data_IF_374698576539
#
_entry.id   IF_374698576539
#
_cell.length_a   1.000
_cell.length_b   1.000
_cell.length_c   1.000
_cell.angle_alpha   90.00
_cell.angle_beta   90.00
_cell.angle_gamma   90.00
#
_symmetry.space_group_name_H-M   'P 1'
#
loop_
_entity.id
_entity.type
_entity.pdbx_description
1 polymer ?
#
# COMPACT_ATOMS: atom_id res chain seq x y z
N UNK A 1 -27.58 3.60 -0.49
CA UNK A 1 -25.52 2.51 -0.59
C UNK A 1 -24.51 3.13 0.15
N UNK A 2 -24.22 2.86 0.53
CA UNK A 2 -23.50 3.56 2.06
C UNK A 2 -22.28 3.24 1.83
N UNK A 3 -21.37 3.99 1.25
CA UNK A 3 -19.58 3.87 1.38
C UNK A 3 -19.49 4.08 2.79
N UNK A 4 -19.96 4.34 4.10
CA UNK A 4 -19.57 4.28 5.25
C UNK A 4 -19.13 3.90 6.20
N UNK A 5 -17.77 3.60 6.85
CA UNK A 5 -17.50 2.80 7.45
C UNK A 5 -18.30 2.87 9.01
N UNK A 6 -19.04 1.95 9.64
CA UNK A 6 -19.63 1.30 11.02
C UNK A 6 -18.89 0.90 11.84
N UNK A 7 -18.08 1.10 11.75
CA UNK A 7 -16.70 0.25 12.58
C UNK A 7 -15.18 1.03 12.52
N UNK A 8 -14.73 0.91 13.68
CA UNK A 8 -13.18 0.85 13.92
C UNK A 8 -13.13 2.76 14.17
N UNK A 9 -11.68 3.00 13.73
CA UNK A 9 -11.23 4.46 14.44
C UNK A 9 -11.50 5.40 13.21
N UNK A 10 -12.23 4.88 11.96
CA UNK A 10 -13.01 5.99 11.11
C UNK A 10 -14.43 5.73 11.09
N UNK A 11 -15.35 5.38 11.85
CA UNK A 11 -16.28 5.03 11.72
C UNK A 11 -17.43 6.56 11.98
N UNK A 12 -18.12 6.29 10.86
CA UNK A 12 -19.30 7.45 10.53
C UNK A 12 -18.41 8.31 9.33
N UNK A 13 -17.29 7.65 8.98
CA UNK A 13 -16.81 8.52 7.70
C UNK A 13 -16.90 7.07 6.54
N UNK A 14 -16.77 7.84 4.86
CA UNK A 14 -17.03 6.96 3.30
C UNK A 14 -15.54 6.50 3.80
N UNK A 15 -15.07 5.61 3.25
CA UNK A 15 -13.62 4.84 2.83
C UNK A 15 -13.32 5.67 1.94
N UNK A 16 -14.14 6.78 1.34
CA UNK A 16 -12.65 7.67 0.19
C UNK A 16 -12.40 8.77 1.09
N UNK A 17 -13.04 9.32 2.13
CA UNK A 17 -12.24 10.21 2.96
C UNK A 17 -11.26 9.70 4.04
N UNK A 18 -11.30 8.04 4.03
CA UNK A 18 -10.50 7.55 4.96
C UNK A 18 -9.13 6.92 3.89
N UNK A 19 -9.52 6.66 2.76
CA UNK A 19 -8.24 6.88 1.82
C UNK A 19 -7.47 7.77 2.02
N UNK A 20 -8.31 9.23 1.78
CA UNK A 20 -7.19 10.79 1.26
C UNK A 20 -6.74 11.14 2.57
N UNK A 21 -6.99 10.13 4.02
CA UNK A 21 -6.62 10.67 4.99
C UNK A 21 -5.44 9.79 5.40
N UNK A 22 -5.67 8.49 5.22
CA UNK A 22 -4.91 7.03 5.69
C UNK A 22 -4.92 6.57 4.71
N UNK A 23 -4.54 5.96 3.73
CA UNK A 23 -3.97 4.84 3.06
C UNK A 23 -3.72 3.68 3.61
N UNK A 24 -3.28 3.61 4.38
CA UNK A 24 -2.31 2.48 5.26
C UNK A 24 -3.76 2.03 5.97
N UNK A 25 -4.68 2.34 6.76
CA UNK A 25 -5.56 2.44 7.39
C UNK A 25 -6.57 1.65 6.18
N UNK A 26 -7.22 1.94 4.98
CA UNK A 26 -7.84 1.44 3.87
C UNK A 26 -6.94 0.49 3.30
N UNK A 27 -5.54 0.12 2.94
CA UNK A 27 -5.14 -1.41 2.79
C UNK A 27 -5.39 -2.38 3.76
N UNK A 28 -4.98 -1.96 5.11
CA UNK A 28 -5.09 -2.75 6.30
C UNK A 28 -6.54 -3.69 6.23
N UNK A 29 -7.84 -2.65 5.34
CA UNK A 29 -8.65 -2.98 5.59
C UNK A 29 -9.60 -3.62 4.48
N UNK A 30 -8.44 -3.92 3.59
CA UNK A 30 -8.59 -4.32 2.06
C UNK A 30 -9.39 -5.89 2.66
N UNK A 31 -7.86 -6.94 3.42
CA UNK A 31 -8.07 -8.35 3.44
C UNK A 31 -9.17 -8.63 4.74
N UNK A 32 -9.99 -7.63 5.08
CA UNK A 32 -10.55 -7.55 6.27
C UNK A 32 -12.18 -7.79 5.76
N UNK A 33 -12.07 -9.65 5.59
CA UNK A 33 -13.80 -9.79 4.32
C UNK A 33 -14.61 -10.41 5.72
N UNK A 34 -14.30 -9.97 6.88
CA UNK A 34 -15.26 -10.17 8.18
C UNK A 34 -15.91 -8.45 8.42
N UNK A 35 -14.79 -7.61 8.39
CA UNK A 35 -15.63 -6.21 8.59
C UNK A 35 -16.14 -5.98 6.85
N UNK A 36 -15.51 -5.86 5.73
CA UNK A 36 -16.06 -5.50 4.86
C UNK A 36 -17.00 -6.31 3.93
N UNK A 37 -17.39 -8.13 4.04
CA UNK A 37 -17.70 -8.53 3.40
C UNK A 37 -19.46 -8.60 3.31
N UNK A 38 -19.85 -7.42 4.39
CA UNK A 38 -20.92 -7.38 4.37
C UNK A 38 -21.46 -6.07 3.23
N UNK A 39 -20.47 -5.03 2.92
CA UNK A 39 -20.38 -4.05 2.10
C UNK A 39 -19.30 -4.05 1.04
N UNK A 40 -20.14 -4.64 -0.42
CA UNK A 40 -18.95 -4.50 -1.19
C UNK A 40 -18.74 -3.53 -2.00
N UNK A 41 -19.55 -2.49 -1.71
CA UNK A 41 -19.20 -0.84 -2.14
C UNK A 41 -17.56 -0.29 -1.92
N UNK A 42 -17.72 -1.10 -0.81
CA UNK A 42 -15.89 -0.47 0.18
C UNK A 42 -15.12 -1.22 -0.14
N UNK A 43 -15.17 -3.04 -0.47
CA UNK A 43 -14.52 -4.38 -0.79
C UNK A 43 -13.98 -3.73 -2.29
N UNK A 44 -15.40 -3.06 -3.37
CA UNK A 44 -14.76 -2.24 -5.04
C UNK A 44 -14.08 -1.43 -4.67
N UNK A 45 -14.01 -0.70 -3.92
CA UNK A 45 -13.57 0.80 -4.28
C UNK A 45 -11.75 0.59 -3.62
N UNK A 46 -12.03 -0.27 -2.57
CA UNK A 46 -10.46 -1.16 -2.30
C UNK A 46 -9.91 -1.59 -3.16
N UNK A 47 -10.66 -2.96 -3.60
CA UNK A 47 -9.80 -3.31 -5.01
C UNK A 47 -9.96 -2.54 -6.28
N UNK A 48 -10.34 -1.54 -6.58
CA UNK A 48 -10.19 -0.47 -7.69
C UNK A 48 -8.93 0.47 -7.50
N UNK A 49 -8.77 1.02 -6.60
CA UNK A 49 -7.87 1.52 -5.78
C UNK A 49 -6.18 0.95 -5.80
N UNK A 50 -6.54 -0.08 -5.20
CA UNK A 50 -5.36 -1.09 -5.15
C UNK A 50 -4.80 -2.04 -6.24
N UNK A 51 -6.12 -1.96 -7.55
CA UNK A 51 -5.58 -2.72 -8.50
C UNK A 51 -4.60 -2.35 -9.34
N UNK A 52 -3.64 -1.16 -9.27
CA UNK A 52 -2.31 -1.02 -9.58
C UNK A 52 -1.09 -1.15 -8.95
N UNK A 53 -1.46 -1.94 -7.06
CA UNK A 53 -0.93 -2.35 -6.18
C UNK A 53 -0.38 -3.83 -7.42
N UNK A 54 1.08 -3.34 -7.96
CA UNK A 54 1.73 -4.68 -8.93
C UNK A 54 2.65 -5.97 -7.91
N UNK A 55 1.48 -5.66 -6.47
CA UNK A 55 1.76 -6.82 -5.23
C UNK A 55 3.59 -6.76 -5.28
N UNK A 56 3.68 -6.21 -5.87
CA UNK A 56 5.41 -5.35 -5.11
C UNK A 56 5.57 -4.75 -4.08
N UNK A 57 6.55 -5.28 -3.30
CA UNK A 57 7.07 -4.77 -2.28
C UNK A 57 6.58 -3.16 -1.58
N UNK A 58 5.93 -2.71 -0.84
CA UNK A 58 5.25 -1.05 -0.66
C UNK A 58 5.75 -0.71 0.39
N UNK A 59 6.37 0.64 0.10
CA UNK A 59 7.19 1.52 1.18
C UNK A 59 6.49 2.21 1.98
N UNK A 60 6.42 1.12 3.36
CA UNK A 60 5.78 1.75 4.22
C UNK A 60 6.72 3.01 5.07
N UNK A 61 7.71 3.82 4.55
CA UNK A 61 9.07 4.32 5.06
C UNK A 61 9.73 5.07 3.95
N UNK A 62 10.36 6.60 4.14
CA UNK A 62 11.20 6.78 3.24
C UNK A 62 10.39 7.94 2.76
N UNK A 63 11.24 8.53 1.16
CA UNK A 63 10.70 9.58 0.84
C UNK A 63 9.23 9.16 0.29
N UNK A 64 9.29 7.93 -0.75
CA UNK A 64 8.33 7.33 -1.50
C UNK A 64 7.53 6.86 -0.71
N UNK A 65 6.83 6.60 0.60
CA UNK A 65 6.26 6.05 1.53
C UNK A 65 5.08 6.23 0.75
N UNK A 66 4.22 4.65 1.03
CA UNK A 66 2.79 4.53 0.06
C UNK A 66 2.79 4.07 -1.26
N UNK A 67 3.99 4.49 -2.10
CA UNK A 67 4.43 3.72 -3.33
C UNK A 67 4.69 2.77 -3.43
N UNK A 68 4.80 1.27 -4.56
CA UNK A 68 5.48 0.47 -4.44
C UNK A 68 6.74 0.54 -5.17
N UNK A 69 7.53 -0.13 -4.89
CA UNK A 69 9.27 0.34 -5.40
C UNK A 69 8.52 -0.22 -6.87
N UNK A 70 7.73 -0.88 -7.49
CA UNK A 70 8.16 -0.73 -9.41
C UNK A 70 7.75 0.63 -9.44
N UNK A 71 6.59 0.74 -8.82
CA UNK A 71 6.54 2.44 -9.18
C UNK A 71 7.35 3.42 -8.72
N UNK A 72 8.09 3.19 -8.13
CA UNK A 72 9.61 3.77 -7.70
C UNK A 72 10.46 3.84 -8.41
N UNK A 73 11.06 2.67 -9.34
CA UNK A 73 12.07 1.87 -10.63
C UNK A 73 11.69 2.56 -11.72
N UNK A 74 10.06 2.86 -12.08
CA UNK A 74 9.75 3.61 -13.03
C UNK A 74 9.75 4.76 -13.07
N UNK A 75 9.37 5.93 -12.11
CA UNK A 75 9.59 7.15 -11.51
C UNK A 75 10.91 7.32 -11.32
N UNK A 76 11.87 6.96 -10.66
CA UNK A 76 13.33 7.48 -10.25
C UNK A 76 14.07 6.28 -9.60
N UNK A 77 14.58 5.96 -10.94
CA UNK A 77 15.53 4.96 -10.88
C UNK A 77 16.68 5.26 -10.35
N UNK A 78 17.04 6.32 -9.68
CA UNK A 78 18.50 7.05 -8.64
C UNK A 78 18.23 6.65 -7.62
N UNK A 79 16.95 6.91 -6.90
CA UNK A 79 16.57 6.23 -5.48
C UNK A 79 16.22 4.68 -5.58
N UNK A 80 16.05 4.28 -6.60
CA UNK A 80 15.97 2.92 -6.65
C UNK A 80 17.35 1.78 -5.73
N UNK A 81 17.94 2.92 -7.17
CA UNK A 81 19.61 2.28 -7.04
C UNK A 81 20.28 2.30 -5.95
N UNK A 82 20.24 3.75 -4.81
CA UNK A 82 20.54 3.96 -3.92
C UNK A 82 19.87 2.73 -2.75
N UNK A 83 18.28 2.25 -2.86
CA UNK A 83 17.93 1.29 -1.81
C UNK A 83 18.92 0.16 -2.27
N UNK A 84 18.80 -0.41 -3.24
CA UNK A 84 19.83 -1.25 -3.16
C UNK A 84 21.13 -1.30 -3.05
N UNK A 85 21.79 -0.14 -2.79
CA UNK A 85 23.07 -0.11 -2.33
C UNK A 85 23.19 0.21 -1.09
N UNK A 86 22.48 0.76 -0.05
CA UNK A 86 22.02 1.07 1.06
C UNK A 86 22.35 -0.32 1.91
N UNK A 87 22.78 -0.29 3.01
CA UNK A 87 23.55 -0.97 3.88
C UNK A 87 22.30 -0.91 4.89
N UNK A 88 21.67 0.08 5.27
CA UNK A 88 20.54 -0.29 6.19
C UNK A 88 19.54 -1.07 5.88
N UNK A 89 18.80 -1.01 4.07
CA UNK A 89 18.19 -1.28 4.20
C UNK A 89 18.68 -3.14 3.69
N UNK A 90 20.00 -3.47 3.49
CA UNK A 90 20.47 -4.80 3.14
C UNK A 90 20.52 -5.50 4.66
N UNK A 91 20.81 -4.38 5.88
CA UNK A 91 21.31 -5.48 6.51
C UNK A 91 19.32 -5.41 7.69
N UNK A 92 18.86 -4.64 7.54
CA UNK A 92 17.72 -4.52 8.47
C UNK A 92 15.95 -4.56 7.76
N UNK A 93 16.22 -4.68 6.44
CA UNK A 93 15.06 -4.98 5.60
C UNK A 93 14.97 -5.96 4.68
N UNK A 94 14.70 -7.03 4.93
CA UNK A 94 14.86 -8.81 4.16
C UNK A 94 14.27 -8.50 3.21
N UNK A 95 12.72 -8.32 3.32
CA UNK A 95 11.81 -8.35 2.63
C UNK A 95 11.89 -7.34 0.95
N UNK A 96 12.31 -6.29 1.91
CA UNK A 96 12.53 -4.76 0.58
C UNK A 96 13.45 -5.44 0.15
N UNK A 97 14.60 -5.76 0.25
CA UNK A 97 16.10 -6.40 -0.51
C UNK A 97 15.42 -7.13 -1.57
N UNK A 98 14.85 -8.59 -0.91
CA UNK A 98 14.57 -9.55 -2.06
C UNK A 98 13.12 -8.65 -2.96
N UNK A 99 12.52 -8.18 -2.95
CA UNK A 99 11.94 -6.81 -3.56
C UNK A 99 12.31 -6.48 -4.44
N UNK A 100 13.35 -5.63 -4.31
CA UNK A 100 14.30 -4.91 -4.90
C UNK A 100 14.82 -6.02 -5.85
N UNK A 101 15.37 -7.15 -5.46
CA UNK A 101 16.34 -7.58 -6.56
C UNK A 101 15.46 -8.71 -7.64
N UNK A 102 14.37 -8.80 -7.31
CA UNK A 102 13.19 -9.34 -8.36
C UNK A 102 12.52 -8.31 -9.38
N UNK A 103 12.99 -7.25 -8.88
CA UNK A 103 12.55 -6.18 -10.05
C UNK A 103 13.63 -6.33 -10.66
N UNK A 104 14.82 -6.32 -10.62
CA UNK A 104 16.14 -5.99 -11.43
C UNK A 104 16.06 -7.69 -11.71
N UNK A 105 15.56 -8.16 -11.81
CA UNK A 105 16.19 -9.91 -12.42
C UNK A 105 15.14 -10.40 -13.82
#
# INVERSE_FOLDING_TARGET
MSNILTFGKYKNQTIEEVYGKDVQYARWLRPQDILIGSKPDIKQFLEDKFKDSDNSYLMTWGKYKNHTIKWIHTTDKAYFQWLQKNDYVAKNCPKLKEALDTIDA
#
